data_IF_460768262614
#
_entry.id   IF_460768262614
#
_cell.length_a   1.000
_cell.length_b   1.000
_cell.length_c   1.000
_cell.angle_alpha   90.00
_cell.angle_beta   90.00
_cell.angle_gamma   90.00
#
_symmetry.space_group_name_H-M   'P 1'
#
loop_
_entity.id
_entity.type
_entity.pdbx_description
1 polymer ?
#
# COMPACT_ATOMS: atom_id res chain seq x y z
N UNK A 1 -45.83 47.30 29.30
CA UNK A 1 -44.27 47.12 29.71
C UNK A 1 -44.15 45.46 29.35
N UNK A 2 -43.16 44.78 29.87
CA UNK A 2 -42.84 43.36 29.54
C UNK A 2 -43.35 42.42 28.33
N UNK A 3 -42.91 42.69 27.32
CA UNK A 3 -41.82 41.59 27.06
C UNK A 3 -42.30 40.45 26.37
N UNK A 4 -42.42 40.30 25.00
CA UNK A 4 -42.39 38.59 24.55
C UNK A 4 -40.56 38.36 24.37
N UNK A 5 -40.57 37.35 25.13
CA UNK A 5 -39.21 36.76 25.01
C UNK A 5 -39.52 35.82 23.74
N UNK A 6 -39.28 36.05 22.58
CA UNK A 6 -39.39 34.96 21.84
C UNK A 6 -38.03 34.07 21.39
N UNK A 7 -38.34 33.03 21.61
CA UNK A 7 -36.71 31.67 22.01
C UNK A 7 -36.31 31.74 20.53
N UNK A 8 -35.22 32.67 20.53
CA UNK A 8 -34.67 32.15 18.91
C UNK A 8 -34.58 30.84 18.59
N UNK A 9 -35.00 30.27 17.94
CA UNK A 9 -34.53 28.88 17.46
C UNK A 9 -33.27 29.40 16.18
N UNK A 10 -32.12 29.28 16.62
CA UNK A 10 -30.74 29.06 15.69
C UNK A 10 -31.43 28.05 14.92
N UNK A 11 -32.32 28.82 13.69
CA UNK A 11 -32.13 28.03 12.00
C UNK A 11 -30.92 27.54 11.69
N UNK A 12 -30.55 26.45 12.48
CA UNK A 12 -28.98 26.04 11.42
C UNK A 12 -29.40 26.09 10.04
N UNK A 13 -29.21 26.89 9.20
CA UNK A 13 -29.10 26.97 7.85
C UNK A 13 -28.78 25.77 7.36
N UNK A 14 -29.94 24.94 6.47
CA UNK A 14 -29.62 23.73 5.79
C UNK A 14 -27.64 23.23 5.21
N UNK A 15 -27.51 24.33 5.00
CA UNK A 15 -26.07 24.87 4.33
C UNK A 15 -24.95 25.11 5.43
N UNK A 16 -25.08 25.38 6.62
CA UNK A 16 -24.27 25.04 7.31
C UNK A 16 -24.14 23.95 8.38
N UNK A 17 -25.43 23.22 8.46
CA UNK A 17 -25.46 21.71 8.82
C UNK A 17 -24.69 20.76 7.83
N UNK A 18 -24.82 21.26 6.57
CA UNK A 18 -24.07 19.86 5.49
C UNK A 18 -22.59 20.45 5.70
N UNK A 19 -22.38 21.96 5.52
CA UNK A 19 -20.96 21.75 5.61
C UNK A 19 -19.95 21.94 6.55
N UNK A 20 -20.62 21.90 7.67
CA UNK A 20 -19.71 21.59 9.07
C UNK A 20 -19.78 19.84 9.54
N UNK A 21 -21.19 19.70 9.09
CA UNK A 21 -21.33 18.50 10.19
C UNK A 21 -21.16 17.24 8.96
N UNK A 22 -20.68 17.43 7.80
CA UNK A 22 -20.91 16.31 7.00
C UNK A 22 -19.25 16.74 6.13
N UNK A 23 -18.95 18.01 5.37
CA UNK A 23 -18.52 18.24 4.59
C UNK A 23 -16.95 18.43 5.40
N UNK A 24 -16.93 18.96 6.28
CA UNK A 24 -15.60 19.16 7.67
C UNK A 24 -15.35 17.57 7.94
N UNK A 25 -16.35 16.97 7.87
CA UNK A 25 -15.83 15.55 9.04
C UNK A 25 -15.29 15.19 7.70
N UNK A 26 -15.64 14.54 6.64
CA UNK A 26 -15.32 13.79 5.64
C UNK A 26 -13.48 14.26 4.91
N UNK A 27 -13.67 15.76 5.27
CA UNK A 27 -12.36 16.23 4.87
C UNK A 27 -11.28 15.96 5.63
N UNK A 28 -11.67 15.95 7.18
CA UNK A 28 -10.82 15.92 8.60
C UNK A 28 -10.58 14.04 8.66
N UNK A 29 -11.44 13.24 7.91
CA UNK A 29 -11.24 12.07 7.62
C UNK A 29 -10.61 11.65 6.59
N UNK A 30 -10.52 12.26 5.35
CA UNK A 30 -9.29 11.83 4.28
C UNK A 30 -8.36 12.31 4.90
N UNK A 31 -7.84 13.60 5.24
CA UNK A 31 -6.69 14.17 6.18
C UNK A 31 -5.96 13.24 7.27
N UNK A 32 -6.82 12.84 7.77
CA UNK A 32 -6.66 11.69 9.03
C UNK A 32 -5.84 10.36 8.21
N UNK A 33 -6.79 10.15 7.51
CA UNK A 33 -6.73 8.93 6.70
C UNK A 33 -5.28 8.72 6.03
N UNK A 34 -4.87 10.07 5.11
CA UNK A 34 -4.02 10.39 4.07
C UNK A 34 -2.72 10.41 5.26
N UNK A 35 -2.90 11.08 6.47
CA UNK A 35 -1.73 11.02 7.28
C UNK A 35 -1.46 9.53 7.64
N UNK A 36 -2.32 8.67 8.17
CA UNK A 36 -1.97 7.58 8.47
C UNK A 36 -1.76 6.59 7.58
N UNK A 37 -2.03 7.16 6.39
CA UNK A 37 -1.31 5.98 5.13
C UNK A 37 -0.19 6.78 4.21
N UNK A 38 0.41 7.81 4.60
CA UNK A 38 1.43 8.42 4.08
C UNK A 38 2.48 8.77 6.13
N UNK A 39 2.63 7.62 6.39
CA UNK A 39 3.60 8.61 7.64
C UNK A 39 4.65 8.64 7.27
N UNK A 40 5.71 8.87 7.95
CA UNK A 40 6.76 9.63 8.10
C UNK A 40 7.83 8.50 7.34
N UNK A 41 7.52 7.24 7.84
CA UNK A 41 8.55 5.96 7.00
C UNK A 41 8.01 6.27 5.88
N UNK A 42 6.24 5.69 5.64
CA UNK A 42 5.78 5.42 3.96
C UNK A 42 6.80 6.68 3.17
N UNK A 43 6.44 7.81 3.15
CA UNK A 43 7.09 9.00 2.75
C UNK A 43 8.46 8.91 2.06
N UNK A 44 9.04 8.58 3.32
CA UNK A 44 10.27 8.58 3.12
C UNK A 44 11.09 7.48 2.39
N UNK A 45 10.13 6.41 2.10
CA UNK A 45 10.81 5.16 1.37
C UNK A 45 9.97 5.49 0.07
N UNK A 46 8.65 6.63 -0.51
CA UNK A 46 8.20 6.70 -1.48
C UNK A 46 9.79 7.76 -1.92
N UNK A 47 10.12 8.85 -1.60
CA UNK A 47 11.13 9.55 -1.55
C UNK A 47 12.62 9.26 -2.55
N UNK A 48 12.74 7.73 -1.35
CA UNK A 48 14.15 6.98 -1.48
C UNK A 48 14.21 6.27 -2.64
N UNK A 49 12.87 5.77 -3.34
CA UNK A 49 12.76 5.16 -4.25
C UNK A 49 12.43 5.58 -5.26
N UNK A 50 12.42 6.58 -5.60
CA UNK A 50 12.24 7.44 -6.83
C UNK A 50 13.98 6.97 -7.25
N UNK A 51 14.99 6.58 -7.09
CA UNK A 51 15.93 6.50 -7.44
C UNK A 51 16.37 5.39 -7.95
N UNK A 52 15.02 4.58 -8.04
CA UNK A 52 15.15 3.45 -9.21
C UNK A 52 14.25 3.66 -9.98
N UNK A 53 13.78 4.28 -9.88
CA UNK A 53 12.68 4.96 -11.09
C UNK A 53 13.43 5.15 -12.81
N UNK A 54 12.84 4.40 -13.73
CA UNK A 54 13.34 3.87 -14.88
C UNK A 54 13.10 5.28 -15.63
N UNK A 55 12.16 6.16 -15.50
CA UNK A 55 11.27 6.93 -16.18
C UNK A 55 12.84 8.16 -16.29
N UNK A 56 12.41 8.66 -17.63
CA UNK A 56 13.61 10.10 -18.14
C UNK A 56 15.15 9.10 -18.00
N UNK A 57 14.61 7.69 -18.31
CA UNK A 57 16.69 7.00 -18.53
C UNK A 57 17.11 7.26 -17.38
N UNK A 58 16.49 6.60 -16.32
CA UNK A 58 16.54 7.05 -14.96
C UNK A 58 17.86 8.15 -14.24
N UNK A 59 16.81 9.54 -14.58
CA UNK A 59 17.33 10.76 -14.51
C UNK A 59 17.56 10.89 -12.96
N UNK A 60 16.79 10.30 -12.26
CA UNK A 60 16.69 10.29 -10.58
C UNK A 60 17.43 9.11 -10.52
N UNK A 61 18.55 8.43 -10.87
CA UNK A 61 19.00 7.63 -9.99
C UNK A 61 20.14 8.14 -9.69
N UNK A 62 20.44 7.89 -8.05
CA UNK A 62 20.68 8.01 -6.92
C UNK A 62 21.47 6.50 -6.20
N UNK A 63 22.87 6.50 -6.31
CA UNK A 63 23.45 4.89 -5.58
C UNK A 63 23.31 5.42 -4.12
N UNK A 64 23.38 6.43 -3.34
CA UNK A 64 23.18 6.78 -1.86
C UNK A 64 22.07 6.97 -1.48
N UNK A 65 20.88 7.24 -1.93
CA UNK A 65 20.01 7.37 -1.76
C UNK A 65 19.32 5.73 -1.85
N UNK A 66 19.78 5.56 -2.94
CA UNK A 66 19.31 3.38 -3.18
C UNK A 66 20.12 2.87 -1.92
N UNK A 67 21.32 3.33 -1.47
CA UNK A 67 21.48 2.70 -0.04
C UNK A 67 21.45 3.10 1.68
N UNK A 68 20.85 4.50 1.42
CA UNK A 68 20.26 4.24 2.42
C UNK A 68 18.65 3.50 2.50
N UNK A 69 17.98 3.67 1.30
CA UNK A 69 16.64 2.95 1.48
C UNK A 69 17.09 1.69 2.09
N UNK A 70 18.09 0.85 1.75
CA UNK A 70 18.56 -0.35 2.74
C UNK A 70 18.76 0.32 3.85
N UNK A 71 19.52 0.74 4.31
CA UNK A 71 20.07 1.09 5.61
C UNK A 71 18.90 1.54 6.45
N UNK A 72 18.39 2.73 5.70
CA UNK A 72 17.32 3.30 6.69
C UNK A 72 15.72 2.37 6.98
N UNK A 73 15.25 2.09 6.07
CA UNK A 73 14.05 0.94 5.59
C UNK A 73 14.12 -0.36 6.14
N UNK A 74 15.36 -1.12 5.59
CA UNK A 74 15.25 -1.89 5.62
C UNK A 74 16.42 -3.55 6.41
N UNK A 75 16.81 -2.43 7.70
CA UNK A 75 18.03 -2.75 8.71
C UNK A 75 18.10 -4.35 8.41
N UNK A 76 16.83 -5.35 8.60
CA UNK A 76 17.21 -6.67 9.43
C UNK A 76 17.28 -7.43 7.65
N UNK A 77 16.65 -6.73 6.68
CA UNK A 77 16.69 -7.86 5.28
C UNK A 77 18.20 -7.95 4.57
N UNK A 78 18.93 -7.10 4.63
CA UNK A 78 20.44 -7.30 4.37
C UNK A 78 21.65 -7.65 5.38
N UNK A 79 22.40 -8.94 5.26
CA UNK A 79 23.27 -9.09 6.33
C UNK A 79 24.82 -8.07 5.06
N UNK A 80 25.59 -7.74 6.55
CA UNK A 80 26.84 -6.86 6.82
C UNK A 80 27.51 -7.35 5.00
N UNK A 81 27.46 -8.31 4.99
CA UNK A 81 27.98 -8.65 3.56
C UNK A 81 27.64 -8.35 2.23
N UNK A 82 25.96 -8.57 2.16
CA UNK A 82 24.92 -8.54 1.03
C UNK A 82 25.05 -6.64 0.80
N UNK A 83 25.41 -5.70 2.00
CA UNK A 83 25.51 -4.47 2.13
C UNK A 83 26.77 -3.98 1.18
N UNK A 84 27.73 -4.91 1.38
CA UNK A 84 29.12 -5.10 0.36
C UNK A 84 29.20 -4.86 -1.08
N UNK A 85 28.65 -5.97 -1.09
CA UNK A 85 28.02 -6.59 -2.31
C UNK A 85 26.55 -5.47 -3.53
N UNK A 86 25.78 -4.94 -2.33
CA UNK A 86 25.05 -3.62 -2.83
C UNK A 86 25.79 -2.76 -3.62
N UNK A 87 27.04 -2.24 -2.31
CA UNK A 87 27.65 -1.12 -3.30
C UNK A 87 28.65 -1.45 -4.02
N UNK A 88 28.86 -2.69 -4.43
CA UNK A 88 29.79 -3.37 -5.86
C UNK A 88 28.91 -2.92 -7.00
N UNK A 89 27.93 -3.53 -6.35
CA UNK A 89 26.36 -3.54 -7.49
C UNK A 89 26.20 -2.11 -7.76
N UNK A 90 25.40 -1.51 -7.23
CA UNK A 90 25.79 -0.18 -7.14
C UNK A 90 26.48 1.01 -7.96
N UNK A 91 27.62 0.94 -8.00
CA UNK A 91 28.55 1.68 -9.09
C UNK A 91 28.86 0.65 -10.13
N UNK A 92 28.33 -0.60 -10.74
CA UNK A 92 28.02 -0.77 -11.95
C UNK A 92 27.21 -1.30 -12.72
N UNK A 93 25.89 -0.76 -11.54
CA UNK A 93 24.54 -0.93 -12.16
C UNK A 93 24.51 0.23 -13.65
N UNK A 94 24.79 1.45 -13.61
CA UNK A 94 24.90 2.37 -14.54
C UNK A 94 25.43 1.99 -15.86
N UNK A 95 26.63 1.49 -15.76
CA UNK A 95 27.43 0.79 -16.87
C UNK A 95 26.32 0.07 -17.76
N UNK A 96 25.81 -1.23 -16.75
CA UNK A 96 25.16 -2.23 -17.36
C UNK A 96 23.56 -2.16 -17.64
N UNK A 97 22.58 -1.32 -16.99
CA UNK A 97 21.20 -1.18 -16.57
C UNK A 97 21.50 0.09 -17.21
N UNK A 98 21.76 1.03 -16.51
CA UNK A 98 20.80 2.76 -17.05
C UNK A 98 21.50 2.85 -18.15
N UNK A 99 22.19 2.83 -18.85
CA UNK A 99 22.88 3.20 -20.27
C UNK A 99 22.31 2.09 -21.64
N UNK A 100 21.49 1.10 -21.26
CA UNK A 100 21.52 0.12 -22.04
C UNK A 100 19.96 0.67 -22.41
N UNK A 101 19.72 0.50 -23.76
CA UNK A 101 18.29 0.67 -24.04
C UNK A 101 17.46 -0.28 -24.16
N UNK A 102 17.71 -1.28 -23.93
CA UNK A 102 16.72 -2.90 -23.25
C UNK A 102 15.62 -2.15 -21.89
N UNK A 103 16.82 -1.49 -20.76
CA UNK A 103 15.80 -1.04 -19.81
C UNK A 103 15.42 0.06 -19.88
N UNK A 104 15.22 1.23 -20.35
CA UNK A 104 14.00 1.95 -21.15
C UNK A 104 12.57 1.73 -20.58
N UNK A 105 12.53 1.47 -19.77
CA UNK A 105 10.67 1.09 -19.40
C UNK A 105 10.01 2.46 -17.98
N UNK A 106 8.38 2.60 -18.43
CA UNK A 106 8.30 3.49 -17.52
C UNK A 106 8.10 3.32 -16.54
N UNK A 107 8.09 2.03 -15.90
CA UNK A 107 7.59 1.48 -14.50
C UNK A 107 8.39 1.03 -13.77
N UNK A 108 8.51 0.78 -12.60
CA UNK A 108 9.78 -0.36 -11.58
C UNK A 108 9.42 -1.94 -11.95
N UNK A 109 7.99 -2.01 -11.61
CA UNK A 109 7.65 -3.13 -12.24
C UNK A 109 8.43 -4.20 -13.46
N UNK A 110 8.09 -3.23 -14.98
CA UNK A 110 8.74 -3.79 -15.94
C UNK A 110 10.00 -3.50 -15.80
N UNK A 111 10.62 -2.51 -14.85
CA UNK A 111 12.33 -2.98 -15.28
C UNK A 111 12.33 -4.07 -14.32
N UNK A 112 11.57 -4.61 -13.15
CA UNK A 112 12.15 -5.80 -12.72
C UNK A 112 11.96 -7.38 -13.57
N UNK A 113 11.00 -7.01 -14.10
CA UNK A 113 10.60 -8.11 -15.55
C UNK A 113 11.75 -8.45 -16.51
N UNK A 114 12.64 -7.07 -16.67
CA UNK A 114 13.26 -7.10 -17.69
C UNK A 114 14.66 -7.36 -17.23
N UNK A 115 14.42 -7.46 -15.90
CA UNK A 115 16.23 -7.38 -15.13
C UNK A 115 15.97 -9.48 -15.15
N UNK A 116 14.45 -10.12 -15.20
CA UNK A 116 14.55 -11.50 -14.47
C UNK A 116 15.10 -12.00 -15.97
N UNK A 117 14.04 -11.40 -16.99
CA UNK A 117 13.97 -11.66 -18.25
C UNK A 117 15.44 -11.61 -19.13
N UNK A 118 16.22 -10.60 -19.44
CA UNK A 118 17.51 -10.69 -19.20
C UNK A 118 19.02 -11.41 -18.54
N UNK A 119 18.21 -12.20 -17.75
CA UNK A 119 19.04 -12.89 -16.55
C UNK A 119 20.22 -11.82 -15.86
N UNK A 120 19.74 -10.56 -15.69
CA UNK A 120 20.73 -9.52 -15.10
C UNK A 120 20.28 -9.54 -13.38
N UNK A 121 19.45 -10.09 -13.46
CA UNK A 121 18.67 -10.25 -11.88
C UNK A 121 19.32 -11.28 -11.06
N UNK A 122 19.88 -11.62 -11.83
CA UNK A 122 21.71 -13.21 -11.02
C UNK A 122 22.51 -12.01 -10.64
N UNK A 123 23.27 -11.08 -11.56
CA UNK A 123 24.23 -10.53 -11.54
C UNK A 123 24.09 -9.11 -10.81
N UNK A 124 23.05 -8.78 -10.43
CA UNK A 124 22.79 -7.71 -9.66
C UNK A 124 21.53 -8.42 -8.47
N UNK A 125 22.11 -9.05 -7.88
CA UNK A 125 20.95 -9.73 -7.03
C UNK A 125 20.58 -8.72 -6.04
N UNK A 126 21.04 -7.73 -5.29
CA UNK A 126 20.76 -7.14 -3.92
C UNK A 126 19.81 -6.15 -4.88
N UNK A 127 19.87 -5.51 -5.74
CA UNK A 127 19.11 -3.99 -6.18
C UNK A 127 17.90 -4.87 -6.88
N UNK A 128 17.93 -6.19 -7.34
CA UNK A 128 16.99 -6.56 -7.32
C UNK A 128 15.88 -7.12 -6.42
N UNK A 129 16.64 -7.63 -5.62
CA UNK A 129 15.69 -7.54 -4.02
C UNK A 129 14.85 -6.54 -3.57
N UNK A 130 16.09 -5.61 -3.81
CA UNK A 130 15.49 -4.74 -3.05
C UNK A 130 14.49 -3.71 -3.77
N UNK A 131 14.37 -3.76 -5.51
CA UNK A 131 13.20 -3.39 -6.05
C UNK A 131 12.02 -4.21 -5.66
N UNK A 132 12.32 -5.40 -5.57
CA UNK A 132 11.28 -6.50 -5.12
C UNK A 132 10.56 -6.10 -3.73
N UNK A 133 11.62 -5.63 -2.73
CA UNK A 133 10.83 -5.41 -1.21
C UNK A 133 9.63 -3.77 -1.48
N UNK A 134 10.21 -3.38 -2.53
CA UNK A 134 9.72 -1.66 -2.71
C UNK A 134 8.48 -2.33 -3.27
N UNK A 135 8.39 -3.08 -4.40
CA UNK A 135 7.30 -3.50 -5.24
C UNK A 135 6.42 -3.87 -4.13
N UNK A 136 6.62 -5.36 -3.47
CA UNK A 136 5.94 -6.12 -2.48
C UNK A 136 5.44 -5.17 -1.20
N UNK A 137 5.66 -3.96 -0.74
CA UNK A 137 5.55 -3.51 0.32
C UNK A 137 4.46 -2.50 -0.13
N UNK A 138 4.63 -1.60 -1.54
CA UNK A 138 3.72 -1.06 -1.96
C UNK A 138 2.26 -1.07 -2.07
N UNK A 139 2.49 -2.59 -2.35
CA UNK A 139 1.48 -3.34 -2.98
C UNK A 139 0.56 -3.95 -1.68
N UNK A 140 1.56 -4.36 -0.79
CA UNK A 140 0.58 -4.95 0.72
C UNK A 140 -0.03 -3.72 1.13
N UNK A 141 0.77 -2.87 1.02
CA UNK A 141 0.37 -1.26 2.16
C UNK A 141 -1.56 -0.85 1.14
N UNK A 142 -1.01 -0.86 -0.01
CA UNK A 142 -2.45 -0.87 -0.64
C UNK A 142 -3.71 -1.74 -0.59
N UNK A 143 -2.85 -2.80 -0.66
CA UNK A 143 -4.10 -3.96 -0.51
C UNK A 143 -5.15 -3.74 1.16
N UNK A 144 -4.23 -4.27 2.29
CA UNK A 144 -4.30 -3.99 3.41
C UNK A 144 -5.20 -3.08 3.76
N UNK A 145 -4.91 -1.58 3.29
CA UNK A 145 -5.63 -0.42 3.59
C UNK A 145 -6.51 -0.30 2.86
N UNK A 146 -6.88 -0.58 1.50
CA UNK A 146 -8.35 -0.96 0.44
C UNK A 146 -9.13 -1.82 1.34
N UNK A 147 -8.85 -2.84 2.23
CA UNK A 147 -9.75 -4.11 3.00
C UNK A 147 -10.12 -3.41 4.22
N UNK A 148 -9.26 -2.74 4.54
CA UNK A 148 -9.60 -1.99 5.83
C UNK A 148 -10.15 -0.86 5.88
N UNK A 149 -10.62 -0.43 4.85
CA UNK A 149 -10.84 0.57 4.40
C UNK A 149 -12.59 0.53 4.11
N UNK A 150 -13.04 -0.64 2.97
CA UNK A 150 -14.05 -1.22 2.68
C UNK A 150 -15.02 -2.12 3.86
N UNK A 151 -13.54 -2.51 4.49
CA UNK A 151 -14.35 -3.00 6.42
C UNK A 151 -14.98 -1.79 6.82
N UNK A 152 -14.06 -0.66 6.95
CA UNK A 152 -14.92 0.81 8.45
C UNK A 152 -16.15 0.96 7.32
N UNK A 153 -16.31 0.69 6.21
CA UNK A 153 -17.98 1.64 5.08
C UNK A 153 -18.51 0.76 6.05
N UNK A 154 -18.21 -1.14 5.98
CA UNK A 154 -19.37 -1.87 6.40
C UNK A 154 -19.39 -1.96 7.53
N UNK A 155 -18.83 -2.12 8.95
CA UNK A 155 -19.22 -1.34 9.74
C UNK A 155 -19.66 -0.11 10.23
N UNK A 156 -19.17 1.14 9.71
CA UNK A 156 -20.17 1.96 9.64
C UNK A 156 -21.54 2.08 9.08
N UNK A 157 -21.60 1.62 7.79
CA UNK A 157 -22.72 1.74 7.18
C UNK A 157 -23.99 1.17 7.70
N UNK A 158 -23.66 -0.28 8.18
CA UNK A 158 -24.71 -1.00 8.37
C UNK A 158 -25.21 -1.33 10.33
N UNK A 159 -24.00 -0.50 10.98
CA UNK A 159 -24.28 -0.09 12.82
C UNK A 159 -23.91 -1.26 13.19
N UNK A 160 -23.48 -2.06 13.28
CA UNK A 160 -23.80 -3.15 13.25
C UNK A 160 -23.03 -3.83 14.52
N UNK A 161 -23.77 -4.69 15.39
CA UNK A 161 -23.08 -5.48 16.56
C UNK A 161 -22.33 -6.06 15.61
N UNK A 162 -22.01 -6.57 14.72
CA UNK A 162 -20.92 -7.82 14.22
C UNK A 162 -20.06 -7.96 14.98
N UNK A 163 -19.55 -9.42 16.21
CA UNK A 163 -18.56 -9.58 16.83
C UNK A 163 -17.28 -9.61 15.52
N UNK A 164 -16.21 -8.97 16.04
CA UNK A 164 -15.05 -8.72 15.39
C UNK A 164 -14.15 -9.78 15.03
N UNK A 165 -14.59 -11.04 15.48
CA UNK A 165 -14.33 -12.35 15.18
C UNK A 165 -15.02 -12.65 13.28
N UNK A 166 -16.30 -12.39 13.17
CA UNK A 166 -16.77 -12.77 12.37
C UNK A 166 -16.32 -11.65 10.94
N UNK A 167 -16.36 -10.40 11.34
CA UNK A 167 -15.39 -9.35 10.62
C UNK A 167 -14.39 -9.78 10.33
N UNK A 168 -12.97 -10.47 10.81
CA UNK A 168 -11.99 -10.92 10.58
C UNK A 168 -11.96 -11.65 9.72
N UNK A 169 -12.77 -12.95 9.68
CA UNK A 169 -13.35 -13.89 8.47
C UNK A 169 -13.48 -13.54 6.84
N UNK A 170 -14.05 -12.59 7.39
CA UNK A 170 -14.76 -11.51 6.01
C UNK A 170 -13.46 -10.95 5.44
N UNK A 171 -12.68 -10.40 6.41
CA UNK A 171 -11.63 -9.49 6.12
C UNK A 171 -10.90 -10.56 5.18
N UNK A 172 -10.46 -12.15 5.74
CA UNK A 172 -9.57 -12.40 5.18
C UNK A 172 -10.01 -12.86 3.82
N UNK A 173 -11.32 -13.19 3.69
CA UNK A 173 -12.33 -13.50 2.75
C UNK A 173 -11.83 -12.65 1.23
N UNK A 174 -11.65 -11.51 1.95
CA UNK A 174 -11.66 -10.43 0.99
C UNK A 174 -10.47 -10.22 0.29
N UNK A 175 -9.55 -9.95 1.07
CA UNK A 175 -8.05 -10.11 0.94
C UNK A 175 -7.58 -11.49 -0.10
N UNK A 176 -8.05 -12.57 0.04
CA UNK A 176 -7.85 -14.09 -0.72
C UNK A 176 -8.90 -13.86 -1.50
N UNK A 177 -9.95 -13.31 -1.62
CA UNK A 177 -10.58 -13.16 -3.30
C UNK A 177 -10.52 -14.08 -4.08
N UNK A 178 -9.26 -13.84 -4.49
CA UNK A 178 -8.62 -14.55 -5.96
C UNK A 178 -8.30 -15.77 -5.66
N UNK A 179 -7.57 -16.25 -4.21
CA UNK A 179 -7.95 -18.12 -3.89
C UNK A 179 -8.73 -18.29 -3.87
N UNK A 180 -9.94 -17.50 -3.16
CA UNK A 180 -11.67 -18.00 -2.72
C UNK A 180 -11.96 -18.24 -4.13
N UNK A 181 -11.81 -17.52 -5.25
CA UNK A 181 -12.84 -17.48 -6.39
C UNK A 181 -12.48 -18.98 -7.04
N UNK A 182 -11.36 -19.36 -6.91
CA UNK A 182 -10.99 -20.91 -7.38
C UNK A 182 -11.41 -22.06 -6.38
N UNK A 183 -12.18 -21.87 -5.00
CA UNK A 183 -12.47 -23.15 -4.41
C UNK A 183 -14.12 -23.20 -5.30
N UNK A 184 -14.68 -24.05 -5.33
CA UNK A 184 -15.77 -24.45 -5.78
C UNK A 184 -16.69 -24.34 -4.03
N UNK A 185 -17.71 -23.47 -4.19
CA UNK A 185 -18.45 -23.27 -2.99
C UNK A 185 -19.45 -24.08 -2.73
N UNK A 186 -20.34 -24.51 -3.57
CA UNK A 186 -21.16 -26.10 -3.88
C UNK A 186 -20.61 -26.74 -3.13
N UNK A 187 -19.57 -27.86 -3.53
CA UNK A 187 -18.51 -28.93 -2.92
C UNK A 187 -18.08 -28.35 -1.38
N UNK A 188 -17.86 -26.92 -1.02
CA UNK A 188 -17.57 -26.49 0.41
C UNK A 188 -18.86 -26.67 0.97
N UNK A 189 -20.16 -26.31 0.73
CA UNK A 189 -21.21 -26.50 1.60
C UNK A 189 -21.32 -27.92 1.81
N UNK A 190 -21.11 -28.80 0.47
CA UNK A 190 -21.78 -29.91 1.10
C UNK A 190 -21.10 -30.73 1.59
N UNK A 191 -19.44 -30.65 1.50
CA UNK A 191 -18.53 -31.34 3.12
C UNK A 191 -19.08 -30.70 4.36
N UNK A 192 -18.87 -29.11 4.47
CA UNK A 192 -19.78 -28.51 5.65
C UNK A 192 -21.23 -29.24 6.38
N UNK A 193 -22.05 -29.53 5.47
CA UNK A 193 -23.32 -30.17 5.67
C UNK A 193 -23.07 -32.01 6.67
N UNK A 194 -21.70 -32.62 5.82
CA UNK A 194 -21.74 -33.63 6.13
C UNK A 194 -21.17 -33.69 7.46
N UNK A 195 -20.59 -32.77 8.29
CA UNK A 195 -19.70 -32.57 9.54
C UNK A 195 -20.71 -32.17 10.81
N UNK A 196 -22.27 -31.50 9.99
CA UNK A 196 -23.27 -31.45 10.74
C UNK A 196 -24.39 -32.37 10.78
N UNK A 197 -24.14 -33.56 10.46
CA UNK A 197 -24.57 -35.02 10.89
C UNK A 197 -23.62 -35.33 11.97
N UNK A 198 -24.55 -35.99 13.12
CA UNK A 198 -23.79 -36.83 14.18
C UNK A 198 -24.56 -38.41 13.51
#
# INVERSE_FOLDING_TARGET
MKSKMCRGRNEIDVEHYYHFEYFIQSIDFQVAELNSRFNETSVRLLQLSVALDPKNSFESYNADHIYKLDVELYPDDFEPHERNALMSELTLYPAHVVKDSQFQVSTLAKLCEMLVKTRKAENFKMITRLIRLVLTLSVSTATTKRAFSAMKHVKNAIRNKMADEFLGDNLTIFIERELVSTIDIDSLINEFAKVKDP
#
